data_IF_190563300682
#
_entry.id   IF_190563300682
#
_cell.length_a   1.000
_cell.length_b   1.000
_cell.length_c   1.000
_cell.angle_alpha   90.00
_cell.angle_beta   90.00
_cell.angle_gamma   90.00
#
_symmetry.space_group_name_H-M   'P 1'
#
loop_
_entity.id
_entity.type
_entity.pdbx_description
1 polymer ?
#
# COMPACT_ATOMS: atom_id res chain seq x y z
N UNK A 1 17.95 -47.88 4.49
CA UNK A 1 17.19 -47.39 3.35
C UNK A 1 17.34 -45.43 3.54
N UNK A 2 17.91 -45.52 2.79
CA UNK A 2 18.52 -44.11 2.79
C UNK A 2 17.74 -43.60 1.24
N UNK A 3 16.53 -43.00 1.16
CA UNK A 3 16.14 -42.50 -0.14
C UNK A 3 16.71 -40.59 -0.14
N UNK A 4 17.71 -40.99 -1.07
CA UNK A 4 18.45 -39.76 -1.66
C UNK A 4 17.49 -39.15 -2.50
N UNK A 5 17.55 -37.92 -1.86
CA UNK A 5 16.47 -36.71 -2.71
C UNK A 5 16.98 -36.35 -3.78
N UNK A 6 16.84 -36.70 -5.02
CA UNK A 6 16.91 -36.40 -6.51
C UNK A 6 16.36 -35.33 -6.98
N UNK A 7 17.08 -34.11 -6.51
CA UNK A 7 16.46 -32.75 -7.10
C UNK A 7 16.99 -32.97 -8.39
N UNK A 8 16.04 -33.26 -9.39
CA UNK A 8 16.84 -33.29 -11.13
C UNK A 8 16.05 -31.68 -11.28
N UNK A 9 17.00 -30.71 -11.56
CA UNK A 9 17.30 -29.47 -12.33
C UNK A 9 16.94 -29.87 -13.46
N UNK A 10 15.80 -29.64 -14.16
CA UNK A 10 15.61 -29.37 -15.51
C UNK A 10 16.05 -28.30 -16.13
N UNK A 11 17.20 -28.16 -16.55
CA UNK A 11 17.74 -27.10 -16.98
C UNK A 11 16.93 -27.19 -18.83
N UNK A 12 15.56 -25.97 -18.49
CA UNK A 12 15.14 -26.08 -19.85
C UNK A 12 16.38 -24.84 -20.72
N UNK A 13 16.23 -25.37 -21.84
CA UNK A 13 17.10 -24.59 -22.88
C UNK A 13 16.01 -22.81 -23.16
N UNK A 14 16.44 -22.06 -22.69
CA UNK A 14 15.81 -21.04 -23.58
C UNK A 14 15.21 -19.62 -22.58
N UNK A 15 16.22 -18.67 -22.88
CA UNK A 15 16.38 -17.53 -21.61
C UNK A 15 16.90 -18.07 -20.09
N UNK A 16 17.50 -16.96 -19.57
CA UNK A 16 17.80 -17.06 -18.27
C UNK A 16 16.18 -16.60 -17.42
N UNK A 17 15.88 -17.98 -16.75
CA UNK A 17 14.68 -17.95 -16.39
C UNK A 17 14.81 -17.38 -14.48
N UNK A 18 14.44 -15.87 -14.75
CA UNK A 18 14.89 -15.43 -13.32
C UNK A 18 13.16 -15.42 -12.43
N UNK A 19 13.27 -17.20 -11.90
CA UNK A 19 12.19 -17.07 -11.25
C UNK A 19 11.84 -16.49 -9.77
N UNK A 20 13.28 -16.02 -9.31
CA UNK A 20 13.47 -15.02 -8.21
C UNK A 20 12.78 -13.81 -8.62
N UNK A 21 12.70 -13.08 -9.67
CA UNK A 21 11.99 -11.95 -10.27
C UNK A 21 10.96 -11.87 -10.66
N UNK A 22 10.42 -12.93 -10.79
CA UNK A 22 9.10 -13.38 -11.27
C UNK A 22 8.60 -13.31 -9.93
N UNK A 23 8.89 -13.95 -8.97
CA UNK A 23 8.17 -14.19 -7.46
C UNK A 23 7.98 -12.60 -7.11
N UNK A 24 9.11 -12.25 -6.85
CA UNK A 24 9.16 -10.66 -6.68
C UNK A 24 8.16 -9.57 -7.36
N UNK A 25 7.83 -9.74 -8.70
CA UNK A 25 6.75 -9.13 -9.00
C UNK A 25 5.24 -9.89 -8.88
N UNK A 26 5.15 -11.07 -8.87
CA UNK A 26 4.06 -11.63 -8.19
C UNK A 26 3.55 -11.24 -6.93
N UNK A 27 4.58 -11.22 -5.73
CA UNK A 27 4.46 -10.85 -4.56
C UNK A 27 4.43 -9.62 -3.86
N UNK A 28 5.08 -8.88 -4.63
CA UNK A 28 5.11 -7.13 -4.76
C UNK A 28 4.39 -6.38 -4.01
N UNK A 29 4.05 -5.95 -3.11
CA UNK A 29 3.07 -5.01 -2.50
C UNK A 29 2.81 -4.10 -3.30
N UNK A 30 2.03 -3.40 -3.43
CA UNK A 30 1.46 -2.49 -4.38
C UNK A 30 1.81 -1.48 -2.77
N UNK A 31 1.95 -0.14 -3.35
CA UNK A 31 2.32 0.94 -2.75
C UNK A 31 1.04 1.13 -2.15
N UNK A 32 0.99 1.05 -0.58
CA UNK A 32 -0.61 0.95 0.25
C UNK A 32 -0.20 2.75 0.49
N UNK A 33 -1.54 3.52 -0.37
CA UNK A 33 -1.60 4.79 0.65
C UNK A 33 -2.07 4.48 1.98
N UNK A 34 -1.20 5.09 3.15
CA UNK A 34 -1.57 5.29 3.99
C UNK A 34 -1.87 6.25 4.47
N UNK A 35 -3.69 5.87 4.82
CA UNK A 35 -4.43 6.83 5.53
C UNK A 35 -4.54 6.95 7.05
N UNK A 36 -4.28 7.41 7.78
CA UNK A 36 -4.63 7.68 8.92
C UNK A 36 -5.82 8.10 9.02
N UNK A 37 -6.92 7.44 9.68
CA UNK A 37 -8.36 7.47 9.55
C UNK A 37 -8.46 8.12 11.49
N UNK A 38 -8.02 7.46 11.90
CA UNK A 38 -7.84 8.41 13.45
C UNK A 38 -7.68 9.77 13.80
N UNK A 39 -6.27 10.46 13.00
CA UNK A 39 -6.18 11.53 12.69
C UNK A 39 -7.33 12.92 11.66
N UNK A 40 -8.01 11.95 11.09
CA UNK A 40 -9.16 12.56 10.01
C UNK A 40 -10.40 12.76 11.10
N UNK A 41 -10.71 11.85 11.69
CA UNK A 41 -11.72 11.42 12.90
C UNK A 41 -11.65 12.50 14.27
N UNK A 42 -10.48 12.69 14.38
CA UNK A 42 -10.22 14.40 15.67
C UNK A 42 -10.00 15.70 14.70
N UNK A 43 -9.77 15.40 13.87
CA UNK A 43 -9.72 17.18 13.10
C UNK A 43 -11.38 17.10 12.93
N UNK A 44 -12.43 16.34 12.54
CA UNK A 44 -13.44 16.18 12.18
C UNK A 44 -14.38 16.82 13.44
N UNK A 45 -13.99 16.02 14.85
CA UNK A 45 -14.71 16.17 16.04
C UNK A 45 -14.41 17.30 16.88
N UNK A 46 -12.91 18.00 16.34
CA UNK A 46 -12.19 19.40 16.65
C UNK A 46 -13.42 20.42 16.22
N UNK A 47 -13.45 20.12 14.80
CA UNK A 47 -14.21 21.04 13.68
C UNK A 47 -15.92 21.26 14.33
N UNK A 48 -16.49 19.89 14.91
CA UNK A 48 -18.00 19.80 15.39
C UNK A 48 -17.86 20.83 16.57
N UNK A 49 -16.85 20.94 17.61
CA UNK A 49 -16.57 21.78 19.04
C UNK A 49 -16.74 23.04 18.22
N UNK A 50 -15.67 23.61 18.16
CA UNK A 50 -15.84 24.66 17.31
C UNK A 50 -16.46 25.10 15.71
N UNK A 51 -17.29 25.62 16.13
CA UNK A 51 -17.96 26.25 14.74
C UNK A 51 -17.50 27.51 14.30
N UNK A 52 -17.11 28.46 14.71
CA UNK A 52 -16.25 28.90 13.87
C UNK A 52 -14.95 28.70 13.41
N UNK A 53 -14.62 27.76 13.63
CA UNK A 53 -13.00 26.80 12.48
C UNK A 53 -13.65 25.90 11.47
N UNK A 54 -14.96 25.97 11.88
CA UNK A 54 -15.72 25.28 10.53
C UNK A 54 -16.18 26.39 9.46
N UNK A 55 -16.57 27.06 10.20
CA UNK A 55 -16.89 28.54 9.14
C UNK A 55 -15.79 28.80 8.33
N UNK A 56 -14.45 28.95 8.83
CA UNK A 56 -13.54 29.09 8.53
C UNK A 56 -12.53 28.28 6.70
N UNK A 57 -13.16 27.01 7.27
CA UNK A 57 -12.60 26.16 6.51
C UNK A 57 -13.45 26.06 5.21
N UNK A 58 -14.31 26.68 5.29
CA UNK A 58 -15.46 26.57 4.36
C UNK A 58 -15.07 27.46 3.52
N UNK A 59 -15.02 29.02 4.21
CA UNK A 59 -14.72 30.05 3.40
C UNK A 59 -13.49 29.93 2.58
N UNK A 60 -12.24 29.30 3.50
CA UNK A 60 -10.90 28.63 2.53
C UNK A 60 -11.17 27.69 1.14
N UNK A 61 -11.84 26.54 1.74
CA UNK A 61 -12.63 25.70 0.52
C UNK A 61 -13.46 26.53 -0.75
N UNK A 62 -14.31 27.71 -0.60
CA UNK A 62 -14.75 28.93 -1.35
C UNK A 62 -13.92 29.71 -2.08
N UNK A 63 -12.72 29.73 -1.62
CA UNK A 63 -11.79 30.86 -1.62
C UNK A 63 -10.39 30.32 -2.65
N UNK A 64 -10.74 29.09 -3.10
CA UNK A 64 -9.72 27.94 -3.77
C UNK A 64 -9.98 27.30 -5.13
N UNK A 65 -11.44 27.89 -5.33
CA UNK A 65 -12.05 27.39 -6.25
C UNK A 65 -12.05 28.95 -7.40
#
# INVERSE_FOLDING_TARGET
MKKENTLTVVAGSGEAQDDISTLSKAFSLHAFHYVDIARHERLKKMNERWPLLAELTQLHSENNH
#
